data_IF_723804500703
#
_entry.id   IF_723804500703
#
_cell.length_a   1.000
_cell.length_b   1.000
_cell.length_c   1.000
_cell.angle_alpha   90.00
_cell.angle_beta   90.00
_cell.angle_gamma   90.00
#
_symmetry.space_group_name_H-M   'P 1'
#
loop_
_entity.id
_entity.type
_entity.pdbx_description
1 polymer ?
#
# COMPACT_ATOMS: atom_id res chain seq x y z
N UNK A 1 1.08 19.07 -41.55
CA UNK A 1 -0.13 18.79 -42.21
C UNK A 1 -1.04 18.42 -41.09
N UNK A 2 -2.59 19.30 -41.12
CA UNK A 2 -3.50 18.21 -40.16
C UNK A 2 -4.17 17.30 -41.19
N UNK A 3 -3.93 16.10 -40.73
CA UNK A 3 -4.56 15.25 -41.43
C UNK A 3 -5.93 14.55 -40.81
N UNK A 4 -6.91 14.59 -41.65
CA UNK A 4 -8.46 14.77 -41.34
C UNK A 4 -9.03 13.61 -42.13
N UNK A 5 -9.15 12.44 -41.69
CA UNK A 5 -10.02 11.55 -42.42
C UNK A 5 -10.62 9.83 -41.85
N UNK A 6 -11.64 10.02 -41.24
CA UNK A 6 -12.45 8.97 -41.20
C UNK A 6 -12.36 7.44 -41.39
N UNK A 7 -11.30 7.29 -42.58
CA UNK A 7 -10.51 6.18 -43.08
C UNK A 7 -10.08 5.29 -42.13
N UNK A 8 -9.57 6.21 -41.02
CA UNK A 8 -8.29 5.09 -40.15
C UNK A 8 -8.86 4.77 -39.17
N UNK A 9 -10.41 5.31 -38.84
CA UNK A 9 -11.29 4.91 -37.38
C UNK A 9 -11.45 3.34 -37.77
N UNK A 10 -12.17 3.31 -39.18
CA UNK A 10 -12.68 1.47 -39.51
C UNK A 10 -11.32 0.82 -39.33
N UNK A 11 -10.37 0.95 -39.75
CA UNK A 11 -9.00 0.32 -39.50
C UNK A 11 -8.61 0.12 -38.10
N UNK A 12 -8.82 1.15 -37.66
CA UNK A 12 -8.50 0.70 -36.02
C UNK A 12 -9.72 0.14 -35.38
N UNK A 13 -10.81 -0.13 -35.74
CA UNK A 13 -11.91 -0.90 -35.14
C UNK A 13 -11.64 -2.17 -36.25
N UNK A 14 -11.02 -2.38 -37.59
CA UNK A 14 -11.08 -3.87 -37.94
C UNK A 14 -9.58 -4.53 -36.65
N UNK A 15 -8.73 -3.73 -36.49
CA UNK A 15 -7.47 -4.27 -35.48
C UNK A 15 -7.96 -4.14 -34.25
N UNK A 16 -8.61 -3.89 -33.76
CA UNK A 16 -9.28 -3.88 -32.22
C UNK A 16 -10.04 -5.08 -31.96
N UNK A 17 -10.91 -5.19 -33.45
CA UNK A 17 -11.99 -6.33 -33.48
C UNK A 17 -11.01 -7.76 -33.91
N UNK A 18 -9.82 -7.37 -34.45
CA UNK A 18 -9.00 -8.63 -34.43
C UNK A 18 -8.21 -8.78 -33.14
N UNK A 19 -7.73 -8.28 -32.80
CA UNK A 19 -7.27 -7.94 -31.07
C UNK A 19 -8.15 -8.95 -30.24
N UNK A 20 -9.50 -8.10 -30.24
CA UNK A 20 -10.30 -8.75 -29.43
C UNK A 20 -10.93 -10.48 -29.66
N UNK A 21 -11.01 -10.54 -30.89
CA UNK A 21 -11.27 -11.92 -31.53
C UNK A 21 -10.16 -13.03 -31.31
N UNK A 22 -8.59 -12.39 -30.80
CA UNK A 22 -7.83 -13.29 -31.10
C UNK A 22 -7.75 -13.59 -29.10
N UNK A 23 -8.04 -12.97 -28.31
CA UNK A 23 -8.75 -12.70 -26.62
C UNK A 23 -9.74 -13.77 -26.56
N UNK A 24 -11.12 -13.34 -26.98
CA UNK A 24 -11.99 -14.24 -26.95
C UNK A 24 -11.52 -15.72 -26.76
N UNK A 25 -10.41 -16.74 -26.69
CA UNK A 25 -10.03 -17.19 -26.62
C UNK A 25 -8.93 -17.25 -25.39
N UNK A 26 -8.87 -15.86 -24.35
CA UNK A 26 -8.55 -16.19 -23.17
C UNK A 26 -9.33 -15.76 -22.07
N UNK A 27 -10.26 -14.92 -22.28
CA UNK A 27 -11.22 -14.43 -20.93
C UNK A 27 -13.08 -15.23 -21.16
N UNK A 28 -13.44 -15.82 -21.77
CA UNK A 28 -14.17 -17.19 -21.57
C UNK A 28 -15.67 -16.28 -22.39
N UNK A 29 -16.78 -16.71 -22.81
CA UNK A 29 -17.46 -16.36 -23.02
C UNK A 29 -18.42 -15.84 -22.26
N UNK A 30 -18.06 -14.68 -21.43
CA UNK A 30 -19.44 -13.58 -20.26
C UNK A 30 -19.20 -12.03 -20.97
N UNK A 31 -20.35 -12.46 -21.29
CA UNK A 31 -20.31 -10.78 -22.36
C UNK A 31 -20.35 -9.49 -21.06
N UNK A 32 -19.13 -8.76 -21.40
CA UNK A 32 -19.03 -7.75 -20.69
C UNK A 32 -19.93 -6.42 -21.73
N UNK A 33 -20.62 -5.66 -21.03
CA UNK A 33 -21.37 -4.49 -21.21
C UNK A 33 -20.22 -3.39 -21.63
N UNK A 34 -19.50 -3.27 -22.33
CA UNK A 34 -18.52 -2.81 -22.95
C UNK A 34 -18.99 -0.58 -22.91
N UNK A 35 -19.15 -0.13 -21.53
CA UNK A 35 -19.35 1.61 -21.17
C UNK A 35 -17.82 2.42 -22.33
N UNK A 36 -17.81 2.24 -23.20
CA UNK A 36 -16.77 2.98 -23.62
C UNK A 36 -16.63 4.64 -23.77
N UNK A 37 -16.21 4.71 -22.70
CA UNK A 37 -15.83 6.30 -21.97
C UNK A 37 -14.46 6.58 -22.16
N UNK A 38 -14.13 7.00 -23.56
CA UNK A 38 -12.92 7.56 -23.91
C UNK A 38 -12.91 8.64 -25.25
N UNK A 39 -12.05 9.36 -24.76
CA UNK A 39 -10.90 10.55 -26.08
C UNK A 39 -10.27 10.36 -25.86
N UNK A 40 -9.89 9.88 -27.31
CA UNK A 40 -8.08 9.76 -27.57
C UNK A 40 -7.61 8.60 -26.92
N UNK A 41 -6.88 8.12 -27.73
CA UNK A 41 -5.76 6.77 -27.55
C UNK A 41 -6.13 5.77 -26.15
N UNK A 42 -7.28 5.56 -25.28
CA UNK A 42 -7.07 5.42 -24.55
C UNK A 42 -8.48 4.34 -24.25
N UNK A 43 -8.55 3.22 -24.45
CA UNK A 43 -10.00 2.76 -23.96
C UNK A 43 -9.95 1.88 -22.44
N UNK A 44 -10.92 2.13 -22.13
CA UNK A 44 -10.91 1.41 -20.58
C UNK A 44 -12.34 0.63 -20.17
N UNK A 45 -12.23 -0.20 -19.57
CA UNK A 45 -13.48 -1.14 -19.19
C UNK A 45 -13.59 -1.88 -17.50
N UNK A 46 -14.57 -2.24 -17.23
CA UNK A 46 -14.67 -2.68 -15.81
C UNK A 46 -14.83 -4.15 -15.76
N UNK A 47 -14.03 -5.16 -15.28
CA UNK A 47 -14.15 -6.41 -15.21
C UNK A 47 -13.82 -7.10 -13.70
N UNK A 48 -15.12 -7.52 -13.21
CA UNK A 48 -15.09 -7.89 -11.73
C UNK A 48 -14.56 -6.88 -10.85
N UNK A 49 -14.91 -5.71 -10.97
CA UNK A 49 -14.50 -4.74 -10.27
C UNK A 49 -13.38 -3.95 -10.16
N UNK A 50 -12.20 -4.37 -11.23
CA UNK A 50 -11.52 -3.87 -11.83
C UNK A 50 -11.59 -3.21 -13.00
N UNK A 51 -10.88 -1.50 -12.86
CA UNK A 51 -10.61 -0.75 -13.85
C UNK A 51 -9.51 -1.27 -15.27
N UNK A 52 -9.79 -1.86 -15.92
CA UNK A 52 -8.63 -2.75 -16.84
C UNK A 52 -8.96 -1.48 -17.80
N UNK A 53 -7.63 -1.16 -18.71
CA UNK A 53 -7.80 -0.34 -19.87
C UNK A 53 -6.31 -0.49 -20.74
N UNK A 54 -6.37 -0.23 -21.73
CA UNK A 54 -5.40 -0.34 -23.26
C UNK A 54 -5.26 1.20 -23.70
N UNK A 55 -4.15 1.48 -23.88
CA UNK A 55 -3.44 2.76 -24.02
C UNK A 55 -2.68 2.41 -25.23
N UNK A 56 -2.45 3.20 -26.08
CA UNK A 56 -1.85 3.55 -27.03
C UNK A 56 -0.56 5.04 -26.79
N UNK A 57 0.72 4.40 -27.08
CA UNK A 57 1.77 5.37 -27.42
C UNK A 57 1.97 6.17 -28.63
N UNK A 58 1.88 7.58 -28.62
CA UNK A 58 2.35 8.16 -29.65
C UNK A 58 3.48 8.10 -29.85
N UNK A 59 4.23 8.08 -28.33
CA UNK A 59 5.24 8.30 -28.90
C UNK A 59 6.46 7.01 -29.61
N UNK A 60 5.57 5.59 -29.43
CA UNK A 60 6.06 4.06 -29.55
C UNK A 60 5.23 3.88 -30.44
N UNK A 61 5.07 3.97 -31.95
CA UNK A 61 4.07 3.49 -32.54
C UNK A 61 3.55 1.53 -32.36
N UNK A 62 2.60 1.12 -32.12
CA UNK A 62 2.90 -0.37 -31.43
C UNK A 62 2.94 -1.24 -30.27
N UNK A 63 3.41 0.15 -29.40
CA UNK A 63 3.33 -0.32 -28.07
C UNK A 63 1.81 -0.58 -27.43
N UNK A 64 1.02 -1.38 -27.01
CA UNK A 64 0.01 -1.21 -25.75
C UNK A 64 0.44 -1.29 -24.52
N UNK A 65 -0.02 -0.43 -23.64
CA UNK A 65 0.07 -0.83 -22.40
C UNK A 65 -1.44 -1.51 -21.80
N UNK A 66 -1.38 -2.38 -21.19
CA UNK A 66 -2.61 -3.00 -20.70
C UNK A 66 -2.45 -1.92 -19.07
N UNK A 67 -3.24 -1.61 -18.55
CA UNK A 67 -3.12 -1.17 -17.36
C UNK A 67 -4.47 -1.76 -16.71
N UNK A 68 -4.29 -2.02 -15.01
CA UNK A 68 -4.84 -2.34 -14.08
C UNK A 68 -4.89 -1.47 -13.13
N UNK A 69 -6.02 -0.65 -13.16
CA UNK A 69 -6.14 0.11 -11.86
C UNK A 69 -7.57 -0.50 -10.67
N UNK A 70 -6.59 -1.12 -9.86
CA UNK A 70 -7.61 -1.61 -8.93
C UNK A 70 -8.22 -0.32 -7.90
N UNK A 71 -9.10 -0.26 -8.13
CA UNK A 71 -10.46 0.76 -7.32
C UNK A 71 -10.61 0.24 -5.91
N UNK A 72 -10.58 1.43 -5.15
CA UNK A 72 -10.99 0.86 -3.82
C UNK A 72 -12.14 0.43 -3.40
N UNK A 73 -11.61 -0.55 -2.64
CA UNK A 73 -13.36 -2.00 -2.68
C UNK A 73 -14.39 -1.26 -1.11
N UNK A 74 -13.32 -0.25 -0.41
CA UNK A 74 -14.20 -0.21 0.83
C UNK A 74 -14.43 1.56 0.50
N UNK A 75 -15.41 1.96 1.13
CA UNK A 75 -15.94 3.56 1.18
C UNK A 75 -15.09 4.35 1.95
N UNK A 76 -14.27 5.64 1.46
CA UNK A 76 -14.21 6.71 2.44
C UNK A 76 -14.78 7.39 2.75
N UNK A 77 -14.71 7.21 4.06
CA UNK A 77 -15.81 8.85 4.38
C UNK A 77 -14.80 10.07 4.28
N UNK A 78 -16.26 10.83 3.68
CA UNK A 78 -15.62 11.90 3.71
C UNK A 78 -15.19 13.24 5.08
N UNK A 79 -14.19 13.91 5.32
CA UNK A 79 -14.62 14.55 6.77
C UNK A 79 -15.20 15.51 6.54
N UNK A 80 -15.34 16.77 5.36
CA UNK A 80 -16.00 17.32 5.17
C UNK A 80 -17.89 17.61 5.70
N UNK A 81 -18.37 16.22 5.54
CA UNK A 81 -19.50 15.82 6.17
C UNK A 81 -19.47 14.68 7.75
N UNK A 82 -18.45 14.39 7.74
CA UNK A 82 -18.59 13.49 9.36
C UNK A 82 -19.23 14.16 10.31
N UNK A 83 -19.71 13.42 11.24
CA UNK A 83 -20.66 14.05 12.02
C UNK A 83 -20.47 13.31 13.15
N UNK A 84 -20.68 13.50 14.37
CA UNK A 84 -20.67 12.98 15.87
C UNK A 84 -19.29 12.63 15.73
N UNK A 85 -19.17 11.17 16.28
CA UNK A 85 -17.46 10.80 16.97
C UNK A 85 -16.66 10.30 15.68
N UNK A 86 -16.78 10.14 15.04
CA UNK A 86 -15.83 10.30 13.13
C UNK A 86 -15.74 11.87 13.01
N UNK A 87 -16.20 12.58 13.35
CA UNK A 87 -16.03 14.11 13.48
C UNK A 87 -14.58 14.44 13.94
N UNK A 88 -14.83 14.08 15.58
CA UNK A 88 -13.94 14.34 16.57
C UNK A 88 -12.77 13.31 16.28
N UNK A 89 -12.85 12.26 15.83
CA UNK A 89 -11.89 11.04 15.53
C UNK A 89 -10.66 11.76 15.13
N UNK A 90 -11.40 12.42 13.47
CA UNK A 90 -11.06 13.11 12.05
C UNK A 90 -10.47 14.77 12.46
N UNK A 91 -11.17 15.32 13.22
CA UNK A 91 -10.29 16.77 13.72
C UNK A 91 -9.29 16.20 14.54
N UNK A 92 -8.94 15.37 15.63
CA UNK A 92 -7.77 14.61 15.82
C UNK A 92 -6.96 14.11 15.46
N UNK A 93 -6.99 13.59 13.96
CA UNK A 93 -6.14 13.43 13.20
C UNK A 93 -5.25 14.56 12.19
N UNK A 94 -6.57 15.39 12.23
CA UNK A 94 -5.66 16.46 11.56
C UNK A 94 -5.30 17.59 12.41
N UNK A 95 -5.11 17.66 13.39
CA UNK A 95 -4.99 18.40 14.59
C UNK A 95 -3.31 17.19 14.85
N UNK A 96 -3.28 16.02 14.99
CA UNK A 96 -1.51 15.31 14.86
C UNK A 96 -1.07 15.55 13.66
N UNK A 97 -0.99 15.34 12.54
CA UNK A 97 -0.29 14.85 11.64
C UNK A 97 -0.68 16.00 10.25
N UNK A 98 -1.62 16.96 10.42
CA UNK A 98 -2.00 18.28 9.33
C UNK A 98 -2.82 16.96 7.91
N UNK A 99 -3.08 16.22 8.03
CA UNK A 99 -3.80 15.49 7.16
C UNK A 99 -4.74 14.50 7.40
N UNK A 100 -6.03 13.92 6.99
CA UNK A 100 -6.73 12.77 7.41
C UNK A 100 -6.51 12.05 5.73
N UNK A 101 -5.23 11.03 6.15
CA UNK A 101 -4.99 9.98 4.99
C UNK A 101 -6.40 9.04 4.53
N UNK A 102 -6.00 8.76 3.72
CA UNK A 102 -7.20 7.60 2.72
C UNK A 102 -7.10 6.40 3.67
N UNK A 103 -6.39 5.65 4.68
CA UNK A 103 -6.49 5.23 5.41
C UNK A 103 -7.20 5.12 6.77
N UNK A 104 -7.17 6.22 7.07
CA UNK A 104 -8.57 6.87 8.17
C UNK A 104 -9.61 7.06 7.64
N UNK A 105 -9.81 7.36 6.52
CA UNK A 105 -10.82 7.85 6.08
C UNK A 105 -11.87 6.23 5.57
N UNK A 106 -10.86 5.25 5.62
CA UNK A 106 -11.20 3.90 5.45
C UNK A 106 -11.66 3.33 6.48
N UNK A 107 -10.97 3.88 7.91
CA UNK A 107 -11.20 2.95 8.70
C UNK A 107 -12.83 3.77 9.45
N UNK A 108 -12.62 4.86 9.56
CA UNK A 108 -13.61 5.93 10.17
C UNK A 108 -15.08 5.51 9.44
N UNK A 109 -15.32 4.11 8.50
CA UNK A 109 -16.55 3.32 8.65
C UNK A 109 -16.92 2.65 9.68
N UNK A 110 -15.93 2.55 10.69
CA UNK A 110 -16.41 1.98 11.96
C UNK A 110 -15.62 3.29 12.84
N UNK A 111 -16.60 4.13 13.73
CA UNK A 111 -15.52 4.79 14.76
C UNK A 111 -14.89 4.24 16.02
N UNK A 112 -15.45 2.89 15.73
CA UNK A 112 -14.51 2.08 16.88
C UNK A 112 -13.48 1.43 16.59
N UNK A 113 -13.61 1.07 15.16
CA UNK A 113 -11.84 0.69 14.53
C UNK A 113 -11.31 1.88 14.93
N UNK A 114 -11.71 3.15 14.23
CA UNK A 114 -10.35 4.15 14.28
C UNK A 114 -10.05 4.62 15.23
N UNK A 115 -10.71 4.73 16.00
CA UNK A 115 -10.59 5.20 17.58
C UNK A 115 -9.68 3.94 18.42
N UNK A 116 -9.31 2.99 18.06
CA UNK A 116 -8.67 1.69 18.41
C UNK A 116 -7.48 1.87 18.02
N UNK A 117 -7.51 2.19 16.71
CA UNK A 117 -6.30 2.61 15.98
C UNK A 117 -5.35 4.04 16.54
N UNK A 118 -6.07 4.85 16.61
CA UNK A 118 -5.56 5.93 17.48
C UNK A 118 -4.96 5.82 19.17
N UNK A 119 -5.73 5.61 19.38
CA UNK A 119 -5.06 4.71 20.78
C UNK A 119 -4.51 4.62 20.85
N UNK A 120 -4.09 2.80 19.87
CA UNK A 120 -3.31 2.13 19.44
C UNK A 120 -1.72 2.62 19.28
N UNK A 121 -1.84 3.67 18.45
CA UNK A 121 -0.65 4.13 17.85
C UNK A 121 -0.41 5.21 18.64
N UNK A 122 -0.98 5.81 19.72
CA UNK A 122 -0.49 6.73 20.84
C UNK A 122 0.08 6.23 21.81
N UNK A 123 -0.52 5.03 22.48
CA UNK A 123 0.20 4.17 23.27
C UNK A 123 1.56 3.90 22.71
N UNK A 124 1.77 3.26 21.38
CA UNK A 124 2.98 3.19 21.01
C UNK A 124 3.85 3.91 20.75
N UNK A 125 3.31 5.48 20.35
CA UNK A 125 4.51 6.36 20.40
C UNK A 125 5.22 6.83 22.03
N UNK A 126 5.39 6.32 23.16
CA UNK A 126 6.02 5.79 24.21
C UNK A 126 6.33 4.70 24.38
N UNK A 127 6.40 4.16 23.80
CA UNK A 127 7.41 3.13 23.70
C UNK A 127 8.65 3.18 23.89
N UNK A 128 9.71 2.16 24.52
CA UNK A 128 10.66 2.66 24.76
C UNK A 128 11.79 2.17 23.62
N UNK A 129 11.28 1.39 22.51
CA UNK A 129 11.86 0.63 21.35
C UNK A 129 12.33 2.08 20.86
N UNK A 130 11.51 3.23 20.77
CA UNK A 130 11.67 4.67 20.10
C UNK A 130 10.57 4.71 18.77
N UNK A 131 10.71 6.24 18.23
CA UNK A 131 9.69 6.26 17.42
C UNK A 131 10.51 5.29 15.85
N UNK A 132 11.75 5.66 16.10
CA UNK A 132 12.55 4.82 14.93
C UNK A 132 12.80 3.55 14.50
N UNK A 133 12.93 2.30 15.21
CA UNK A 133 12.70 1.63 15.41
C UNK A 133 11.07 0.68 15.25
N UNK A 134 10.15 1.79 15.92
CA UNK A 134 9.00 1.38 15.60
C UNK A 134 8.28 1.58 14.20
N UNK A 135 8.48 2.63 13.30
CA UNK A 135 8.25 3.36 12.01
C UNK A 135 9.02 2.09 10.94
N UNK A 136 10.21 1.31 11.54
CA UNK A 136 10.85 0.39 10.35
C UNK A 136 10.66 -0.66 10.30
N UNK A 137 10.37 -1.23 11.60
CA UNK A 137 9.24 -2.49 11.95
C UNK A 137 7.66 -2.49 11.07
N UNK A 138 7.45 -1.63 11.33
CA UNK A 138 6.19 -1.70 10.21
C UNK A 138 6.04 -1.48 8.61
N UNK A 139 6.78 -0.51 8.53
CA UNK A 139 8.08 -0.95 6.86
C UNK A 139 8.00 -1.96 6.86
N UNK A 140 9.20 -2.78 7.48
CA UNK A 140 9.17 -4.78 7.19
C UNK A 140 8.06 -5.03 7.08
N UNK A 141 7.37 -4.86 7.99
CA UNK A 141 5.63 -5.56 7.67
C UNK A 141 4.88 -5.56 6.94
N UNK A 142 5.17 -4.30 6.14
CA UNK A 142 4.50 -3.58 4.82
C UNK A 142 4.94 -4.31 3.60
N UNK A 143 6.28 -4.03 4.04
CA UNK A 143 7.16 -4.95 2.10
C UNK A 143 6.99 -6.20 2.65
N UNK A 144 6.76 -7.17 3.73
CA UNK A 144 6.26 -8.52 3.78
C UNK A 144 5.07 -9.09 3.35
N UNK A 145 3.79 -8.13 3.92
CA UNK A 145 2.52 -8.47 3.60
C UNK A 145 2.50 -7.45 2.56
N UNK A 146 3.27 -6.95 1.13
CA UNK A 146 3.22 -6.67 0.00
C UNK A 146 1.88 -4.78 -0.60
N UNK A 147 1.67 -4.44 1.26
CA UNK A 147 0.48 -3.18 1.12
C UNK A 147 1.31 -2.17 0.46
N UNK A 148 1.11 -2.11 -0.63
CA UNK A 148 1.51 -0.74 -1.35
C UNK A 148 1.34 0.52 -0.77
N UNK A 149 -0.29 1.00 -0.37
CA UNK A 149 -0.70 1.90 0.58
C UNK A 149 0.24 2.32 1.94
N UNK A 150 0.86 0.91 2.47
CA UNK A 150 1.24 0.99 3.81
C UNK A 150 2.51 1.16 3.74
N UNK A 151 3.31 1.08 3.25
CA UNK A 151 4.93 1.12 2.27
C UNK A 151 5.21 2.75 2.00
N UNK A 152 4.10 3.04 1.20
CA UNK A 152 4.15 4.21 0.43
C UNK A 152 3.84 5.39 1.61
N UNK A 153 2.55 5.65 2.74
CA UNK A 153 2.45 5.93 3.79
C UNK A 153 3.33 6.26 4.60
N UNK A 154 3.98 4.89 5.18
CA UNK A 154 4.90 5.02 5.84
C UNK A 154 6.44 6.10 5.66
N UNK A 155 6.97 5.72 4.38
CA UNK A 155 8.24 6.04 3.64
C UNK A 155 7.85 7.66 3.77
N UNK A 156 6.64 8.17 2.83
CA UNK A 156 6.26 9.64 2.86
C UNK A 156 6.28 10.19 4.05
N UNK A 157 5.84 9.68 5.26
CA UNK A 157 5.93 10.65 6.46
C UNK A 157 7.13 10.36 7.53
N UNK A 158 7.99 9.46 6.99
CA UNK A 158 9.36 9.25 8.11
C UNK A 158 10.20 10.13 8.18
N UNK A 159 10.59 10.83 7.04
CA UNK A 159 12.00 12.22 7.31
C UNK A 159 10.94 13.26 8.67
N UNK A 160 9.66 13.44 8.15
CA UNK A 160 8.97 14.28 9.10
C UNK A 160 9.24 13.62 10.75
N UNK A 161 9.32 12.60 10.89
CA UNK A 161 9.60 11.72 12.19
C UNK A 161 10.90 11.54 12.50
N UNK A 162 11.76 12.00 11.36
CA UNK A 162 13.57 12.33 11.63
C UNK A 162 13.94 10.95 11.09
N UNK A 163 13.62 10.01 10.40
CA UNK A 163 14.22 9.35 9.68
C UNK A 163 15.32 9.56 8.63
N UNK A 164 16.17 9.13 8.34
CA UNK A 164 16.93 9.13 7.08
C UNK A 164 16.65 8.20 5.93
N UNK A 165 17.26 8.56 4.93
CA UNK A 165 16.45 7.42 3.74
C UNK A 165 17.42 6.25 4.11
N UNK A 166 18.43 5.86 4.85
CA UNK A 166 18.77 4.78 5.01
C UNK A 166 18.25 3.69 6.35
N UNK A 167 17.11 4.75 7.22
CA UNK A 167 16.74 3.94 7.93
C UNK A 167 15.51 3.96 7.16
N UNK A 168 14.88 4.56 6.26
CA UNK A 168 13.64 4.40 5.23
C UNK A 168 13.84 2.80 5.13
N UNK A 169 15.02 2.67 3.92
CA UNK A 169 15.53 1.81 3.01
C UNK A 169 15.66 0.69 4.04
N UNK A 170 16.53 0.36 5.52
CA UNK A 170 16.65 -0.48 6.26
C UNK A 170 15.44 -1.13 6.73
N UNK A 171 14.36 -0.13 7.25
CA UNK A 171 12.69 -0.60 7.57
C UNK A 171 12.18 -1.95 6.01
N UNK A 172 13.14 -0.67 4.95
CA UNK A 172 12.14 -1.48 3.64
C UNK A 172 12.55 -3.03 3.61
N UNK A 173 14.05 -2.82 3.23
CA UNK A 173 14.65 -4.10 3.10
C UNK A 173 14.53 -5.28 4.23
N UNK A 174 14.20 -4.88 5.79
CA UNK A 174 14.67 -5.50 6.53
C UNK A 174 16.00 -6.18 7.03
N UNK A 175 16.74 -5.06 6.45
CA UNK A 175 18.18 -5.03 6.52
C UNK A 175 19.17 -3.77 7.09
N UNK A 176 19.59 -3.98 8.16
CA UNK A 176 20.87 -2.59 8.58
C UNK A 176 22.22 -3.19 9.14
N UNK A 177 23.23 -1.52 8.76
CA UNK A 177 24.20 -1.84 9.47
C UNK A 177 24.17 -1.78 10.86
N UNK A 178 23.13 -1.33 11.82
CA UNK A 178 23.13 -0.97 12.98
C UNK A 178 22.85 -2.58 13.31
N UNK A 179 23.42 -3.22 14.02
CA UNK A 179 23.30 -4.57 14.42
C UNK A 179 22.42 -4.60 15.54
N UNK A 180 21.32 -3.65 16.83
CA UNK A 180 20.43 -3.50 17.46
C UNK A 180 19.31 -3.60 16.27
N UNK A 181 19.25 -2.58 15.28
CA UNK A 181 18.16 -2.35 14.60
C UNK A 181 18.30 -4.01 13.51
N UNK A 182 18.84 -4.34 12.91
CA UNK A 182 19.36 -5.37 12.11
C UNK A 182 18.44 -6.70 12.42
N UNK A 183 18.67 -7.11 13.97
CA UNK A 183 18.11 -8.21 14.93
C UNK A 183 16.98 -8.02 15.10
N UNK A 184 16.18 -6.60 15.24
CA UNK A 184 14.96 -6.36 15.54
C UNK A 184 14.60 -7.11 13.99
N UNK A 185 14.90 -6.26 13.37
CA UNK A 185 13.95 -6.61 12.53
C UNK A 185 13.58 -7.75 11.38
N UNK A 186 14.97 -8.60 11.51
CA UNK A 186 14.89 -10.12 11.37
C UNK A 186 14.52 -10.66 12.22
N UNK A 187 13.70 -10.66 13.60
CA UNK A 187 13.00 -11.26 14.49
C UNK A 187 11.72 -10.47 14.18
N UNK A 188 11.38 -9.11 13.24
CA UNK A 188 9.99 -8.95 12.95
C UNK A 188 9.51 -10.06 11.97
N UNK A 189 10.67 -10.60 10.52
CA UNK A 189 10.40 -11.08 9.89
C UNK A 189 10.41 -13.13 10.18
N UNK A 190 10.94 -13.36 11.21
CA UNK A 190 10.54 -14.64 11.87
C UNK A 190 9.65 -14.35 12.52
N UNK A 191 8.64 -13.37 13.18
CA UNK A 191 7.65 -13.26 13.61
C UNK A 191 6.46 -13.80 12.58
N UNK A 192 6.76 -12.91 11.42
CA UNK A 192 5.47 -13.22 10.35
C UNK A 192 5.78 -14.35 9.70
N UNK A 193 6.64 -14.97 9.29
CA UNK A 193 6.46 -15.95 9.04
C UNK A 193 5.99 -17.19 9.74
N UNK A 194 6.45 -17.29 10.66
CA UNK A 194 5.94 -18.53 11.60
C UNK A 194 4.81 -18.11 12.57
N UNK A 195 4.03 -16.45 12.19
CA UNK A 195 2.59 -16.77 12.78
C UNK A 195 3.16 -16.49 14.46
N UNK A 196 4.47 -15.93 14.91
CA UNK A 196 4.36 -15.24 16.00
C UNK A 196 5.04 -16.68 16.95
N UNK A 197 5.20 -18.30 16.25
CA UNK A 197 5.69 -19.16 16.82
C UNK A 197 7.23 -19.47 16.37
N UNK A 198 7.96 -18.05 17.15
CA UNK A 198 8.95 -18.29 16.74
C UNK A 198 10.47 -19.24 17.56
N UNK A 199 11.14 -19.74 17.33
CA UNK A 199 11.61 -20.78 18.24
C UNK A 199 12.64 -19.87 19.31
N UNK A 200 13.29 -21.29 20.06
CA UNK A 200 14.09 -20.40 21.62
C UNK A 200 15.38 -19.74 20.28
N UNK A 201 15.99 -20.25 19.59
CA UNK A 201 16.97 -19.63 19.12
C UNK A 201 16.48 -18.35 18.46
N UNK A 202 15.50 -17.95 17.67
CA UNK A 202 15.39 -16.67 16.88
C UNK A 202 14.87 -15.77 18.29
N UNK A 203 14.10 -16.54 19.57
CA UNK A 203 14.47 -15.22 21.17
C UNK A 203 15.67 -15.13 21.22
N UNK A 204 16.54 -16.49 21.26
CA UNK A 204 17.59 -16.03 22.45
C UNK A 204 18.36 -14.81 21.05
N UNK A 205 18.75 -15.03 19.77
CA UNK A 205 19.05 -13.95 18.79
C UNK A 205 18.81 -12.78 18.85
N UNK A 206 17.32 -11.98 19.11
CA UNK A 206 17.05 -10.84 19.30
C UNK A 206 17.68 -10.76 20.82
N UNK A 207 17.74 -11.67 21.87
CA UNK A 207 17.89 -11.24 23.11
C UNK A 207 19.55 -10.41 23.17
N UNK A 208 20.37 -11.53 22.23
CA UNK A 208 21.73 -11.52 22.20
C UNK A 208 22.28 -10.00 21.75
N UNK A 209 21.16 -9.47 21.00
CA UNK A 209 21.33 -7.95 20.62
C UNK A 209 20.85 -6.87 21.53
N UNK A 210 20.85 -7.00 22.71
CA UNK A 210 20.33 -6.97 24.08
C UNK A 210 19.19 -5.62 23.97
N UNK A 211 18.14 -7.00 22.91
CA UNK A 211 16.55 -6.52 23.37
C UNK A 211 16.45 -7.24 24.91
N UNK A 212 15.36 -6.63 25.68
CA UNK A 212 14.96 -7.23 26.75
C UNK A 212 13.75 -7.44 26.97
N UNK A 213 12.77 -8.65 27.51
CA UNK A 213 11.54 -8.58 27.35
C UNK A 213 10.31 -7.69 26.93
N UNK A 214 10.66 -5.97 27.58
CA UNK A 214 9.75 -5.45 27.03
C UNK A 214 9.67 -4.95 25.45
N UNK A 215 11.29 -4.49 25.39
CA UNK A 215 11.54 -4.07 23.78
C UNK A 215 10.84 -5.41 23.08
N UNK A 216 11.02 -6.77 23.49
CA UNK A 216 10.62 -7.71 23.05
C UNK A 216 8.96 -7.47 22.21
N UNK A 217 8.23 -7.39 23.32
CA UNK A 217 6.53 -7.27 23.64
C UNK A 217 6.69 -6.08 22.34
N UNK A 218 7.33 -5.03 22.50
CA UNK A 218 7.12 -3.93 21.82
C UNK A 218 7.15 -3.81 20.87
N UNK A 219 8.53 -4.70 20.00
CA UNK A 219 8.93 -5.18 18.52
C UNK A 219 7.62 -6.15 18.14
N UNK A 220 6.97 -7.00 18.83
CA UNK A 220 5.67 -8.04 18.03
C UNK A 220 4.36 -6.95 18.12
N UNK A 221 4.85 -5.66 19.36
CA UNK A 221 3.01 -5.21 18.92
C UNK A 221 3.42 -4.18 17.59
N UNK A 222 4.18 -3.65 17.55
CA UNK A 222 4.47 -2.88 16.25
C UNK A 222 4.43 -3.97 15.03
N UNK A 223 4.65 -5.08 14.78
CA UNK A 223 4.51 -5.79 13.61
C UNK A 223 3.15 -6.25 13.96
N UNK A 224 2.11 -6.39 15.04
CA UNK A 224 0.80 -6.58 14.83
C UNK A 224 -0.11 -5.19 14.69
N UNK A 225 0.58 -3.79 14.94
CA UNK A 225 -0.27 -2.80 14.04
C UNK A 225 0.27 -2.43 12.68
N UNK A 226 1.19 -3.22 12.34
CA UNK A 226 1.53 -3.13 10.58
C UNK A 226 0.57 -4.20 10.50
N UNK A 227 0.51 -5.67 10.81
CA UNK A 227 -0.47 -6.22 9.92
C UNK A 227 -2.30 -5.53 10.20
N UNK A 228 -2.56 -5.10 11.26
CA UNK A 228 -3.37 -4.32 11.12
C UNK A 228 -4.31 -3.30 10.02
N UNK A 229 -3.06 -2.40 9.95
CA UNK A 229 -3.59 -1.41 8.64
C UNK A 229 -2.98 -1.94 7.47
N UNK A 230 -2.29 -3.33 7.41
CA UNK A 230 -1.78 -3.88 6.02
C UNK A 230 -3.12 -4.64 5.74
N UNK A 231 -3.39 -5.28 5.95
CA UNK A 231 -4.66 -6.12 6.05
C UNK A 231 -6.09 -5.30 5.68
N UNK A 232 -6.19 -4.40 6.12
CA UNK A 232 -6.93 -3.18 6.26
C UNK A 232 -6.68 -2.67 4.86
N UNK A 233 -5.84 -2.43 4.47
CA UNK A 233 -5.65 -1.21 3.16
C UNK A 233 -5.47 -2.50 2.07
N UNK A 234 -4.95 -3.57 2.38
CA UNK A 234 -4.88 -4.70 1.31
C UNK A 234 -6.04 -5.30 0.57
N UNK A 235 -7.53 -5.16 1.67
CA UNK A 235 -8.67 -5.68 1.95
C UNK A 235 -9.56 -4.56 1.16
N UNK A 236 -9.37 -3.33 1.53
CA UNK A 236 -10.00 -2.26 0.89
C UNK A 236 -9.17 -1.35 -0.65
N UNK A 237 -7.74 -2.18 -1.08
CA UNK A 237 -7.33 -1.90 -1.92
C UNK A 237 -7.26 0.38 -2.06
N UNK A 238 -6.95 -0.20 -0.68
CA UNK A 238 -7.00 1.90 -0.57
C UNK A 238 -5.80 3.03 -1.44
N UNK A 239 -6.46 3.66 -1.97
CA UNK A 239 -6.29 4.66 -3.10
C UNK A 239 -5.30 4.96 -2.67
N UNK A 240 -3.99 5.75 -3.03
CA UNK A 240 -2.92 6.56 -2.60
C UNK A 240 -3.19 7.76 -2.63
N UNK A 241 -3.20 8.48 -1.56
CA UNK A 241 -3.50 10.30 -1.48
C UNK A 241 -1.97 10.56 -1.41
N UNK A 242 -1.12 10.04 -1.20
CA UNK A 242 0.53 10.43 -1.24
C UNK A 242 1.54 9.55 -2.04
N UNK A 243 2.62 9.83 -2.37
CA UNK A 243 3.43 9.35 -3.83
C UNK A 243 3.91 7.86 -2.98
N UNK A 244 3.46 7.42 -4.36
CA UNK A 244 3.63 6.00 -4.39
C UNK A 244 5.39 5.30 -3.75
N UNK A 245 5.73 4.61 -3.12
CA UNK A 245 6.78 4.25 -2.79
C UNK A 245 7.53 3.64 -4.23
N UNK A 246 9.36 4.27 -3.86
CA UNK A 246 9.74 3.11 -5.29
C UNK A 246 10.07 2.15 -5.22
N UNK A 247 9.69 1.21 -6.01
CA UNK A 247 10.29 -0.24 -5.88
C UNK A 247 11.90 -0.28 -5.33
N UNK A 248 12.15 -1.35 -4.57
CA UNK A 248 13.10 -1.98 -3.97
C UNK A 248 14.10 -2.16 -5.35
N UNK A 249 14.86 -1.94 -5.88
CA UNK A 249 15.80 -3.05 -6.22
C UNK A 249 16.48 -3.51 -6.09
N UNK A 250 15.78 -4.60 -5.91
CA UNK A 250 17.66 -5.87 -5.79
C UNK A 250 18.53 -5.51 -6.76
N UNK A 251 19.60 -5.22 -5.82
CA UNK A 251 20.83 -5.67 -6.90
C UNK A 251 20.64 -7.17 -6.97
N UNK A 252 21.06 -7.24 -8.15
CA UNK A 252 21.09 -8.92 -8.85
C UNK A 252 21.21 -9.84 -7.96
N UNK A 253 20.26 -10.70 -8.51
CA UNK A 253 20.52 -12.13 -7.89
C UNK A 253 21.31 -12.92 -8.85
#
# INVERSE_FOLDING_TARGET
MKFNDNSQINDMSLNLDLVMQGHKSLLGNDLCELNVCGTGNVLSFVHQGIQCGVSYSTEHPGTITLWRSTMQRLKSINPQVAEGRTKELFDTVQGAFGMIPNTVRVMANSPAVLESFLAFNTAMGKAQIGGKLHNQLKMTTSETNACSYCTSILSAVAPSAGLTADDILAGRTGDSDDRRTKAALAFANDVLASRGKVSNQQLSAVRAAGFDDADIVEIVTSVVLGCFTNFLNNVADTELDIPKAAALTHAGA
#
